data_IF_557316893527
#
_entry.id   IF_557316893527
#
_cell.length_a   1.000
_cell.length_b   1.000
_cell.length_c   1.000
_cell.angle_alpha   90.00
_cell.angle_beta   90.00
_cell.angle_gamma   90.00
#
_symmetry.space_group_name_H-M   'P 1'
#
loop_
_entity.id
_entity.type
_entity.pdbx_description
1 polymer ?
#
# COMPACT_ATOMS: atom_id res chain seq x y z
N UNK A 1 -8.35 -7.99 -26.03
CA UNK A 1 -8.10 -8.31 -24.22
C UNK A 1 -9.33 -7.76 -23.33
N UNK A 2 -9.70 -8.92 -22.93
CA UNK A 2 -10.45 -8.61 -21.89
C UNK A 2 -9.94 -9.06 -20.38
N UNK A 3 -9.69 -7.88 -19.52
CA UNK A 3 -8.96 -8.79 -18.13
C UNK A 3 -9.92 -8.34 -16.74
N UNK A 4 -9.98 -9.54 -16.14
CA UNK A 4 -11.30 -9.14 -14.75
C UNK A 4 -10.61 -9.22 -13.32
N UNK A 5 -10.73 -8.02 -12.92
CA UNK A 5 -9.82 -8.48 -11.17
C UNK A 5 -11.05 -8.38 -10.53
N UNK A 6 -10.48 -9.77 -9.84
CA UNK A 6 -11.53 -10.20 -8.91
C UNK A 6 -11.15 -9.94 -7.41
N UNK A 7 -12.22 -8.88 -5.81
CA UNK A 7 -11.34 -8.86 -5.05
C UNK A 7 -11.85 -8.60 -3.91
N UNK A 8 -12.27 -9.30 -2.50
CA UNK A 8 -13.09 -8.55 -1.52
C UNK A 8 -12.06 -6.92 -0.60
N UNK A 9 -11.02 -6.90 -1.48
CA UNK A 9 -10.45 -5.77 -0.26
C UNK A 9 -10.38 -4.29 -1.14
N UNK A 10 -11.58 -4.06 -1.56
CA UNK A 10 -12.33 -2.60 -2.08
C UNK A 10 -13.44 -2.45 -1.19
N UNK A 11 -13.10 -1.06 -0.49
CA UNK A 11 -13.50 -0.71 0.42
C UNK A 11 -13.71 1.06 0.30
N UNK A 12 -14.20 2.00 1.05
CA UNK A 12 -14.48 3.20 1.04
C UNK A 12 -12.64 3.52 1.70
N UNK A 13 -12.62 2.73 2.82
CA UNK A 13 -11.34 3.20 3.69
C UNK A 13 -10.47 2.40 3.35
N UNK A 14 -10.56 1.74 2.02
CA UNK A 14 -9.22 0.64 1.74
C UNK A 14 -7.88 1.50 1.56
N UNK A 15 -7.07 1.09 1.35
CA UNK A 15 -5.47 1.86 1.56
C UNK A 15 -4.87 1.21 -0.44
N UNK A 16 -3.75 0.89 -0.09
CA UNK A 16 -3.01 0.65 -1.18
C UNK A 16 -3.72 -0.40 -2.13
N UNK A 17 -4.19 -1.61 -1.64
CA UNK A 17 -4.96 -2.65 -3.00
C UNK A 17 -6.07 -1.41 -3.41
N UNK A 18 -6.82 -0.75 -3.19
CA UNK A 18 -7.75 0.01 -3.93
C UNK A 18 -7.04 0.98 -4.74
N UNK A 19 -5.81 1.50 -4.09
CA UNK A 19 -5.41 2.43 -4.78
C UNK A 19 -4.57 1.69 -6.37
N UNK A 20 -4.44 0.58 -6.16
CA UNK A 20 -3.58 -0.46 -7.28
C UNK A 20 -5.10 -0.12 -8.25
N UNK A 21 -6.34 -1.39 -8.22
CA UNK A 21 -6.61 -1.39 -8.48
C UNK A 21 -7.66 0.00 -9.66
N UNK A 22 -8.22 0.55 -8.62
CA UNK A 22 -8.16 2.37 -8.98
C UNK A 22 -7.27 3.06 -10.49
N UNK A 23 -5.79 2.60 -10.15
CA UNK A 23 -5.08 3.35 -11.22
C UNK A 23 -4.65 1.99 -12.04
N UNK A 24 -5.17 1.05 -12.05
CA UNK A 24 -4.90 -0.28 -12.88
C UNK A 24 -6.36 -0.23 -13.88
N UNK A 25 -7.20 -0.17 -13.54
CA UNK A 25 -8.62 0.70 -13.94
C UNK A 25 -8.71 1.09 -15.25
N UNK A 26 -8.39 3.06 -14.40
CA UNK A 26 -8.20 3.85 -15.37
C UNK A 26 -7.12 3.67 -16.53
N UNK A 27 -5.97 3.37 -16.21
CA UNK A 27 -4.87 2.77 -17.16
C UNK A 27 -5.28 1.78 -18.84
N UNK A 28 -5.92 0.77 -17.87
CA UNK A 28 -6.28 -0.41 -18.97
C UNK A 28 -7.67 -0.06 -19.85
N UNK A 29 -8.71 0.69 -19.45
CA UNK A 29 -9.60 0.92 -20.05
C UNK A 29 -9.79 2.35 -21.23
N UNK A 30 -7.96 2.75 -20.73
CA UNK A 30 -7.36 4.12 -21.90
C UNK A 30 -7.05 3.16 -22.61
N UNK A 31 -6.51 1.81 -23.19
CA UNK A 31 -5.95 1.20 -24.11
C UNK A 31 -7.00 0.98 -24.84
N UNK A 32 -6.48 1.18 -26.80
CA UNK A 32 -7.17 0.66 -27.53
C UNK A 32 -7.12 -1.19 -27.85
N UNK A 33 -8.24 -1.55 -27.76
CA UNK A 33 -8.66 -3.03 -27.93
C UNK A 33 -8.34 -3.70 -26.29
N UNK A 34 -8.43 -2.98 -24.69
CA UNK A 34 -8.01 -3.75 -24.04
C UNK A 34 -9.41 -3.38 -23.12
N UNK A 35 -9.70 -5.04 -22.28
CA UNK A 35 -11.24 -3.85 -21.50
C UNK A 35 -10.83 -4.56 -20.32
N UNK A 36 -11.11 -3.29 -19.12
CA UNK A 36 -10.91 -4.12 -17.85
C UNK A 36 -12.00 -4.12 -16.81
N UNK A 37 -12.30 -5.05 -16.19
CA UNK A 37 -13.61 -5.07 -15.69
C UNK A 37 -13.12 -5.31 -13.92
N UNK A 38 -13.86 -4.99 -12.79
CA UNK A 38 -13.40 -4.72 -11.85
C UNK A 38 -14.44 -5.27 -10.91
N UNK A 39 -14.12 -6.28 -10.42
CA UNK A 39 -15.24 -7.81 -9.21
C UNK A 39 -14.95 -7.15 -7.70
N UNK A 40 -16.28 -6.27 -7.02
CA UNK A 40 -16.02 -6.02 -5.79
C UNK A 40 -17.40 -6.59 -5.57
N UNK A 41 -17.02 -6.89 -3.75
CA UNK A 41 -18.32 -6.79 -3.10
C UNK A 41 -19.02 -4.97 -3.05
N UNK A 42 -20.61 -5.37 -2.86
CA UNK A 42 -21.69 -4.68 -2.86
C UNK A 42 -22.58 -4.78 -1.79
N UNK A 43 -23.60 -3.86 -1.74
CA UNK A 43 -24.76 -4.15 -0.92
C UNK A 43 -25.80 -5.35 -2.28
N UNK A 44 -25.80 -4.82 -3.30
CA UNK A 44 -26.74 -4.87 -4.21
C UNK A 44 -25.79 -5.44 -5.51
N UNK A 45 -26.11 -6.41 -6.26
CA UNK A 45 -26.11 -5.94 -7.95
C UNK A 45 -25.78 -5.07 -8.34
N UNK A 46 -25.12 -4.55 -8.62
CA UNK A 46 -24.80 -3.10 -9.67
C UNK A 46 -23.78 -3.53 -10.47
N UNK A 47 -24.04 -2.90 -11.56
CA UNK A 47 -22.72 -2.18 -12.96
C UNK A 47 -22.78 -0.68 -12.96
N UNK A 48 -21.31 -0.15 -13.08
CA UNK A 48 -21.16 1.47 -13.70
C UNK A 48 -19.96 1.05 -13.89
N UNK A 49 -19.26 1.63 -15.22
CA UNK A 49 -18.14 1.93 -15.28
C UNK A 49 -16.99 0.76 -14.99
N UNK A 50 -17.15 -0.38 -16.11
CA UNK A 50 -16.23 -1.36 -15.59
C UNK A 50 -16.39 -1.59 -14.09
N UNK A 51 -17.25 -1.67 -13.43
CA UNK A 51 -17.08 -2.10 -11.99
C UNK A 51 -18.17 -3.08 -11.26
N UNK A 52 -18.54 -3.76 -11.42
CA UNK A 52 -19.20 -5.20 -10.78
C UNK A 52 -19.30 -5.52 -9.56
N UNK A 53 -20.24 -4.68 -8.87
CA UNK A 53 -20.40 -4.95 -7.67
C UNK A 53 -20.94 -6.71 -7.54
N UNK A 54 -20.53 -7.10 -6.32
CA UNK A 54 -21.54 -8.85 -6.02
C UNK A 54 -22.07 -8.40 -5.01
N UNK A 55 -23.08 -9.01 -4.66
CA UNK A 55 -23.82 -8.90 -3.07
C UNK A 55 -22.95 -9.75 -1.95
N UNK A 56 -22.39 -9.33 -1.20
CA UNK A 56 -21.99 -9.64 0.30
C UNK A 56 -22.47 -8.70 1.25
N UNK A 57 -22.67 -9.71 2.32
CA UNK A 57 -22.72 -9.00 3.92
C UNK A 57 -21.95 -8.46 4.11
N UNK A 58 -21.79 -6.91 4.91
CA UNK A 58 -21.11 -6.41 5.52
C UNK A 58 -20.67 -6.66 6.63
N UNK A 59 -19.02 -6.99 7.15
CA UNK A 59 -18.24 -7.57 7.91
C UNK A 59 -18.48 -6.43 9.10
N UNK A 60 -19.20 -7.04 10.06
CA UNK A 60 -19.15 -6.13 11.53
C UNK A 60 -17.86 -6.14 11.76
N UNK A 61 -18.29 -4.29 12.15
CA UNK A 61 -16.68 -3.52 12.62
C UNK A 61 -15.67 -3.77 11.43
N UNK A 62 -15.88 -3.40 10.45
CA UNK A 62 -15.47 -3.33 9.28
C UNK A 62 -14.87 -2.70 8.36
N UNK A 63 -15.35 -1.31 8.91
CA UNK A 63 -15.30 -0.33 8.16
C UNK A 63 -15.47 -0.11 6.50
N UNK A 64 -16.95 -0.61 6.09
CA UNK A 64 -17.36 -0.48 5.23
C UNK A 64 -16.76 -2.35 3.97
N UNK A 65 -16.01 -2.67 4.69
CA UNK A 65 -15.74 -3.96 3.87
C UNK A 65 -16.88 -4.80 4.08
N UNK A 66 -16.80 -5.75 3.21
CA UNK A 66 -17.94 -6.71 2.82
C UNK A 66 -17.47 -8.26 2.52
N UNK A 67 -17.87 -9.53 3.43
CA UNK A 67 -17.32 -10.91 3.22
C UNK A 67 -17.88 -11.17 2.26
N UNK A 68 -17.38 -11.72 1.35
CA UNK A 68 -18.49 -12.93 0.15
C UNK A 68 -18.82 -13.89 0.72
N UNK A 69 -19.58 -14.91 1.01
CA UNK A 69 -20.23 -15.91 1.69
C UNK A 69 -20.42 -17.10 0.78
N UNK A 70 -20.72 -16.76 -0.32
CA UNK A 70 -21.31 -17.61 -1.56
C UNK A 70 -20.06 -17.05 -2.94
N UNK A 71 -19.87 -18.75 -3.38
CA UNK A 71 -18.91 -18.44 -4.69
C UNK A 71 -19.87 -18.36 -5.90
N UNK A 72 -21.08 -19.12 -5.74
CA UNK A 72 -21.87 -18.87 -7.03
C UNK A 72 -22.44 -17.74 -7.98
N UNK A 73 -22.43 -16.41 -6.90
CA UNK A 73 -22.79 -15.42 -7.14
C UNK A 73 -21.58 -14.60 -8.38
N UNK A 74 -20.41 -14.72 -7.59
CA UNK A 74 -18.86 -14.36 -8.67
C UNK A 74 -18.54 -15.22 -10.17
N UNK A 75 -18.67 -16.61 -9.67
CA UNK A 75 -18.32 -17.47 -11.05
C UNK A 75 -19.68 -17.06 -12.01
N UNK A 76 -21.37 -16.73 -11.27
CA UNK A 76 -21.80 -16.38 -12.22
C UNK A 76 -21.41 -15.05 -12.87
N UNK A 77 -21.07 -14.11 -12.49
CA UNK A 77 -20.49 -12.78 -13.10
C UNK A 77 -19.46 -13.01 -13.97
N UNK A 78 -18.40 -13.97 -13.54
CA UNK A 78 -16.87 -13.77 -14.31
C UNK A 78 -17.44 -14.66 -15.74
N UNK A 79 -18.20 -15.94 -15.75
CA UNK A 79 -18.78 -16.53 -16.64
C UNK A 79 -19.66 -15.82 -17.31
N UNK A 80 -20.74 -14.45 -16.87
CA UNK A 80 -21.32 -13.60 -18.10
C UNK A 80 -19.86 -12.83 -18.73
N UNK A 81 -19.18 -12.31 -17.73
CA UNK A 81 -18.31 -11.30 -18.49
C UNK A 81 -17.31 -12.15 -19.54
N UNK A 82 -17.06 -13.68 -19.91
CA UNK A 82 -16.38 -14.09 -20.60
C UNK A 82 -14.71 -13.58 -20.12
N UNK A 83 -13.91 -13.30 -19.32
CA UNK A 83 -12.66 -12.46 -19.63
C UNK A 83 -11.60 -13.82 -20.28
N UNK A 84 -10.65 -12.90 -20.74
CA UNK A 84 -9.62 -13.42 -21.17
C UNK A 84 -8.39 -14.05 -20.66
N UNK A 85 -8.50 -13.66 -19.36
CA UNK A 85 -7.59 -13.79 -17.97
C UNK A 85 -8.47 -12.90 -16.82
N UNK A 86 -8.39 -13.85 -15.58
CA UNK A 86 -9.02 -13.53 -14.13
C UNK A 86 -6.89 -12.91 -13.40
N UNK A 87 -7.49 -11.82 -12.89
CA UNK A 87 -6.36 -11.36 -11.76
C UNK A 87 -7.38 -11.49 -10.47
N UNK A 88 -6.67 -12.13 -9.55
CA UNK A 88 -7.08 -12.55 -8.36
C UNK A 88 -6.34 -11.27 -7.31
N UNK A 89 -7.27 -10.57 -6.48
CA UNK A 89 -6.58 -9.55 -5.52
C UNK A 89 -6.26 -10.08 -3.99
N UNK A 90 -6.69 -11.50 -3.39
CA UNK A 90 -7.30 -11.61 -2.22
C UNK A 90 -7.24 -13.16 -1.85
N UNK A 91 -6.54 -13.79 -0.58
CA UNK A 91 -6.41 -15.23 -0.74
C UNK A 91 -7.62 -16.00 0.28
N UNK A 92 -8.74 -14.94 -0.63
CA UNK A 92 -10.03 -15.69 0.48
C UNK A 92 -11.13 -16.30 -0.75
N UNK A 93 -12.19 -16.05 -0.35
CA UNK A 93 -13.51 -16.74 -1.48
C UNK A 93 -14.09 -16.18 -2.76
N UNK A 94 -13.04 -14.81 -3.11
CA UNK A 94 -12.72 -14.34 -4.45
C UNK A 94 -11.96 -15.30 -5.29
N UNK A 95 -10.70 -15.88 -4.23
CA UNK A 95 -9.87 -16.77 -5.12
C UNK A 95 -10.71 -17.80 -5.57
N UNK A 96 -11.16 -18.64 -4.78
CA UNK A 96 -11.79 -20.10 -5.15
C UNK A 96 -12.90 -19.61 -6.70
N UNK A 97 -13.67 -18.45 -5.92
CA UNK A 97 -14.31 -18.47 -6.94
C UNK A 97 -13.96 -18.07 -8.40
N UNK A 98 -12.61 -17.67 -8.85
CA UNK A 98 -11.97 -17.52 -9.52
C UNK A 98 -11.54 -18.65 -10.09
N UNK A 99 -10.88 -19.64 -9.36
CA UNK A 99 -10.35 -21.07 -9.81
C UNK A 99 -11.42 -21.66 -10.17
N UNK A 100 -12.81 -21.98 -9.57
CA UNK A 100 -14.07 -22.14 -10.05
C UNK A 100 -14.53 -22.27 -11.20
N UNK A 101 -14.42 -20.77 -11.98
CA UNK A 101 -15.14 -20.38 -12.93
C UNK A 101 -13.47 -20.68 -14.31
N UNK A 102 -12.57 -20.13 -14.10
CA UNK A 102 -11.43 -20.85 -14.46
C UNK A 102 -12.04 -22.40 -15.66
N UNK A 103 -12.20 -23.31 -14.36
CA UNK A 103 -12.49 -24.62 -15.12
C UNK A 103 -13.35 -25.12 -16.21
N UNK A 104 -14.59 -23.75 -15.82
CA UNK A 104 -15.85 -23.34 -17.56
C UNK A 104 -14.99 -22.43 -18.53
N UNK A 105 -14.16 -21.96 -18.03
CA UNK A 105 -13.91 -20.37 -18.70
C UNK A 105 -12.90 -20.94 -19.69
N UNK A 106 -12.08 -21.95 -19.05
CA UNK A 106 -10.66 -22.27 -20.04
C UNK A 106 -9.46 -21.25 -19.89
N UNK A 107 -9.41 -20.32 -18.95
CA UNK A 107 -8.98 -18.88 -19.11
C UNK A 107 -7.89 -18.98 -17.86
N UNK A 108 -6.66 -18.56 -17.85
CA UNK A 108 -5.65 -18.47 -17.10
C UNK A 108 -5.96 -17.29 -15.85
N UNK A 109 -5.52 -17.99 -14.59
CA UNK A 109 -5.74 -17.29 -13.20
C UNK A 109 -4.46 -17.00 -12.52
N UNK A 110 -4.20 -15.43 -12.43
CA UNK A 110 -3.24 -14.48 -12.04
C UNK A 110 -3.34 -14.40 -10.19
N UNK A 111 -2.62 -14.72 -9.63
CA UNK A 111 -2.68 -14.19 -8.29
C UNK A 111 -1.88 -12.98 -7.57
N UNK A 112 -2.32 -11.96 -7.32
CA UNK A 112 -1.47 -11.01 -6.73
C UNK A 112 -1.94 -11.03 -5.01
N UNK A 113 -0.56 -11.03 -4.57
CA UNK A 113 0.07 -11.15 -3.43
C UNK A 113 -0.24 -10.00 -2.30
N UNK A 114 -0.98 -8.97 -2.55
CA UNK A 114 -1.15 -7.87 -2.24
C UNK A 114 -0.99 -8.15 -0.19
N UNK A 115 -0.76 -8.89 0.15
CA UNK A 115 -1.08 -9.08 1.61
C UNK A 115 0.12 -9.94 2.24
N UNK A 116 0.52 -9.91 3.52
CA UNK A 116 1.09 -11.38 3.89
C UNK A 116 0.21 -11.78 5.17
N UNK A 117 -0.74 -12.99 4.69
CA UNK A 117 -1.36 -13.35 5.13
C UNK A 117 -0.61 -14.21 6.63
N UNK A 118 -0.14 -15.16 6.31
CA UNK A 118 0.79 -15.83 7.47
C UNK A 118 0.89 -14.84 8.35
N UNK A 119 1.65 -13.58 8.14
CA UNK A 119 1.70 -12.56 9.38
C UNK A 119 0.81 -11.94 9.80
N UNK A 120 -0.16 -11.35 9.08
CA UNK A 120 -1.56 -11.06 9.40
C UNK A 120 -1.99 -12.15 10.48
N UNK A 121 -2.28 -13.61 10.20
CA UNK A 121 -2.69 -14.55 11.51
C UNK A 121 -1.86 -14.25 12.35
N UNK A 122 -0.43 -14.85 12.50
CA UNK A 122 0.41 -14.51 13.43
C UNK A 122 0.41 -13.58 14.28
N UNK A 123 0.03 -12.40 13.95
CA UNK A 123 0.69 -11.17 14.79
C UNK A 123 -0.95 -10.75 15.46
N UNK A 124 -2.42 -11.51 15.28
CA UNK A 124 -3.73 -11.51 15.86
C UNK A 124 -3.86 -12.57 16.12
N UNK A 125 -3.47 -13.94 16.40
CA UNK A 125 -3.24 -15.51 16.76
C UNK A 125 -2.70 -15.90 17.18
N UNK A 126 -1.51 -15.41 17.21
CA UNK A 126 -0.05 -16.03 17.84
C UNK A 126 0.32 -16.94 16.75
N UNK A 127 1.91 -17.52 16.88
CA UNK A 127 2.62 -17.79 16.21
C UNK A 127 2.12 -19.84 15.52
N UNK A 128 1.47 -20.00 16.51
CA UNK A 128 0.92 -21.45 16.47
C UNK A 128 -0.20 -21.59 15.03
N UNK A 129 -0.68 -20.82 14.36
CA UNK A 129 -1.51 -21.07 13.48
C UNK A 129 -0.57 -20.92 11.93
N UNK A 130 0.53 -20.19 11.96
CA UNK A 130 1.53 -19.46 11.12
C UNK A 130 1.65 -21.22 10.13
N UNK A 131 1.76 -22.10 10.38
CA UNK A 131 2.13 -23.54 9.35
C UNK A 131 1.03 -23.66 8.90
N UNK A 132 -0.48 -23.88 9.45
CA UNK A 132 -1.76 -24.26 8.45
C UNK A 132 -1.76 -22.69 7.26
N UNK A 133 -1.47 -21.55 8.09
CA UNK A 133 -2.13 -20.81 7.07
C UNK A 133 -0.63 -20.62 5.91
N UNK A 134 0.05 -20.87 5.88
CA UNK A 134 1.48 -20.85 4.85
C UNK A 134 1.33 -22.30 4.63
N UNK A 135 0.60 -23.38 4.55
CA UNK A 135 0.01 -24.42 3.54
C UNK A 135 -1.05 -24.06 3.06
N UNK A 136 -1.65 -22.96 3.83
CA UNK A 136 -3.30 -22.67 2.69
C UNK A 136 -2.73 -21.65 1.76
N UNK A 137 -1.88 -20.72 1.97
CA UNK A 137 -1.19 -19.70 0.81
C UNK A 137 -0.61 -20.84 -0.21
N UNK A 138 0.50 -21.66 0.55
CA UNK A 138 1.07 -22.54 -0.58
C UNK A 138 0.15 -23.03 -1.33
N UNK A 139 -0.95 -24.09 -1.30
CA UNK A 139 -2.21 -24.53 -1.55
C UNK A 139 -2.76 -24.07 -2.42
N UNK A 140 -3.02 -22.58 -2.15
CA UNK A 140 -4.13 -21.52 -3.15
C UNK A 140 -3.00 -21.13 -4.20
N UNK A 141 -2.22 -20.82 -3.99
CA UNK A 141 -1.01 -19.73 -5.11
C UNK A 141 -0.81 -20.65 -5.77
N UNK A 142 -0.56 -21.74 -5.42
CA UNK A 142 0.15 -22.80 -6.06
C UNK A 142 -0.40 -23.31 -7.58
N UNK A 143 -1.81 -23.08 -7.22
CA UNK A 143 -3.10 -23.24 -8.53
C UNK A 143 -3.17 -22.36 -9.23
N UNK A 144 -2.81 -21.06 -9.11
CA UNK A 144 -2.48 -20.27 -9.87
C UNK A 144 -1.68 -20.07 -11.11
N UNK A 145 -1.52 -19.62 -12.55
CA UNK A 145 -0.93 -20.42 -13.65
C UNK A 145 0.72 -19.07 -13.27
N UNK A 146 0.16 -17.69 -12.92
CA UNK A 146 1.23 -16.63 -12.37
C UNK A 146 0.94 -16.56 -11.09
N UNK A 147 1.55 -15.77 -10.11
CA UNK A 147 1.68 -15.16 -8.81
C UNK A 147 2.41 -13.76 -9.06
N UNK A 148 1.91 -13.05 -8.59
CA UNK A 148 2.41 -11.29 -8.73
C UNK A 148 3.01 -11.07 -7.32
N UNK A 149 3.92 -10.76 -6.95
CA UNK A 149 4.06 -10.12 -5.40
C UNK A 149 4.83 -8.71 -5.83
N UNK A 150 4.56 -7.54 -4.96
CA UNK A 150 4.80 -6.55 -4.85
C UNK A 150 6.09 -5.84 -4.48
N UNK A 151 6.68 -6.85 -3.87
CA UNK A 151 8.56 -6.57 -4.38
C UNK A 151 9.33 -7.94 -4.22
N UNK A 152 10.39 -7.87 -4.20
CA UNK A 152 11.52 -9.06 -3.93
C UNK A 152 11.29 -9.90 -2.91
N UNK A 153 11.51 -9.15 -1.64
CA UNK A 153 11.19 -10.12 -0.30
C UNK A 153 10.22 -10.54 -0.50
N UNK A 154 8.43 -10.34 -0.75
CA UNK A 154 7.46 -10.99 -0.83
C UNK A 154 7.45 -12.70 -1.82
N UNK A 155 8.30 -12.23 -3.40
CA UNK A 155 8.10 -12.89 -4.16
C UNK A 155 9.51 -14.55 -3.78
N UNK A 156 10.29 -13.72 -2.71
CA UNK A 156 10.76 -14.63 -2.16
C UNK A 156 10.28 -15.71 -1.10
N UNK A 157 9.60 -14.79 -0.36
CA UNK A 157 9.02 -15.67 0.67
C UNK A 157 7.93 -16.43 -0.03
N UNK A 158 6.85 -16.31 -0.89
CA UNK A 158 6.34 -17.29 -1.76
C UNK A 158 7.08 -18.43 -2.24
N UNK A 159 8.15 -18.35 -3.08
CA UNK A 159 9.14 -19.00 -3.47
C UNK A 159 9.62 -20.17 -1.89
N UNK A 160 10.03 -19.69 -1.05
CA UNK A 160 10.16 -20.39 0.08
C UNK A 160 9.38 -21.41 0.70
N UNK A 161 7.49 -20.91 0.32
CA UNK A 161 6.41 -21.30 0.38
C UNK A 161 5.93 -22.53 -0.72
N UNK A 162 7.14 -22.87 -1.64
CA UNK A 162 7.20 -23.46 -2.84
C UNK A 162 6.09 -23.16 -4.21
N UNK A 163 5.94 -21.59 -3.87
CA UNK A 163 5.00 -21.24 -5.14
C UNK A 163 6.47 -21.17 -6.10
N UNK A 164 5.96 -21.48 -7.62
CA UNK A 164 7.30 -21.45 -8.57
C UNK A 164 7.10 -20.52 -9.56
N UNK A 165 5.74 -20.04 -9.72
CA UNK A 165 5.63 -19.29 -10.96
C UNK A 165 5.01 -17.87 -10.38
N UNK A 166 6.40 -17.40 -9.49
CA UNK A 166 6.48 -16.26 -8.74
C UNK A 166 6.94 -15.14 -9.59
N UNK A 167 6.74 -14.06 -9.92
CA UNK A 167 7.03 -12.99 -10.67
C UNK A 167 6.75 -11.26 -9.53
N UNK A 168 8.18 -10.69 -9.69
CA UNK A 168 7.76 -9.58 -8.82
C UNK A 168 7.00 -8.10 -9.99
N UNK A 169 5.94 -7.69 -9.52
CA UNK A 169 5.51 -6.42 -9.64
C UNK A 169 5.10 -5.65 -8.79
N UNK A 170 5.90 -4.61 -9.09
CA UNK A 170 5.72 -3.27 -8.36
C UNK A 170 4.51 -2.51 -8.10
N UNK A 171 4.65 -2.04 -7.13
CA UNK A 171 3.54 -0.90 -7.60
C UNK A 171 3.94 0.32 -7.64
N UNK A 172 3.06 1.34 -8.39
CA UNK A 172 3.45 2.81 -8.89
C UNK A 172 2.79 3.91 -8.19
N UNK A 173 2.70 4.95 -8.10
CA UNK A 173 2.46 6.50 -7.81
C UNK A 173 1.90 6.97 -8.63
N UNK A 174 0.44 7.86 -8.23
CA UNK A 174 0.25 9.04 -8.85
C UNK A 174 1.16 10.43 -8.70
N UNK A 175 1.46 10.45 -10.06
CA UNK A 175 2.63 11.80 -10.18
C UNK A 175 2.02 12.93 -10.09
N UNK A 176 0.93 13.19 -10.97
CA UNK A 176 -0.04 14.04 -10.98
C UNK A 176 -0.70 14.38 -9.47
N UNK A 177 -1.38 13.60 -8.62
CA UNK A 177 -1.56 14.08 -7.22
C UNK A 177 -0.18 14.46 -6.01
N UNK A 178 0.97 13.28 -6.04
CA UNK A 178 1.71 13.72 -5.25
C UNK A 178 2.99 14.24 -6.24
N UNK A 179 2.95 15.07 -6.05
CA UNK A 179 3.69 16.36 -6.52
C UNK A 179 4.81 17.34 -5.83
N UNK A 180 5.52 18.32 -5.94
CA UNK A 180 6.07 19.39 -4.92
C UNK A 180 5.37 20.85 -5.22
N UNK A 181 4.47 20.92 -5.88
CA UNK A 181 3.42 21.66 -6.10
C UNK A 181 2.28 22.07 -5.24
N UNK A 182 2.19 21.05 -4.71
CA UNK A 182 1.14 21.04 -4.11
C UNK A 182 1.33 21.34 -2.39
N UNK A 183 2.77 21.93 -2.15
CA UNK A 183 3.56 22.59 -1.32
C UNK A 183 2.77 23.94 -0.73
N UNK A 184 1.98 24.03 0.55
CA UNK A 184 1.23 24.90 1.06
C UNK A 184 1.72 25.64 2.21
N UNK A 185 2.84 26.86 2.34
CA UNK A 185 3.38 27.39 2.79
C UNK A 185 2.79 28.26 3.94
N UNK A 186 1.60 27.73 4.15
CA UNK A 186 0.93 28.05 5.65
C UNK A 186 0.27 26.67 5.95
N UNK A 187 0.89 25.64 5.70
CA UNK A 187 1.04 24.01 6.54
C UNK A 187 1.07 24.91 7.81
N UNK A 188 2.31 24.87 8.42
CA UNK A 188 3.13 25.24 9.27
C UNK A 188 2.26 26.39 10.52
N UNK A 189 1.72 27.74 9.99
CA UNK A 189 1.27 28.08 11.15
C UNK A 189 -0.34 27.59 11.20
N UNK A 190 -0.82 27.05 10.31
CA UNK A 190 -2.41 26.48 10.37
C UNK A 190 -1.98 25.23 11.45
N UNK A 191 -1.37 24.52 11.52
CA UNK A 191 -0.97 23.52 12.58
C UNK A 191 0.32 24.35 14.22
N UNK A 192 0.07 25.53 14.35
CA UNK A 192 0.62 25.89 15.12
C UNK A 192 2.33 25.85 15.29
N UNK A 193 2.78 25.96 14.34
CA UNK A 193 4.15 25.07 14.28
C UNK A 193 4.82 26.36 13.83
N UNK A 194 6.41 26.63 14.57
CA UNK A 194 7.09 27.91 14.25
C UNK A 194 7.95 27.57 12.65
N UNK A 195 7.61 28.38 12.26
CA UNK A 195 8.61 28.17 10.50
C UNK A 195 9.70 27.58 10.91
N UNK A 196 10.71 28.11 11.78
CA UNK A 196 12.25 27.67 11.97
C UNK A 196 12.17 25.76 12.67
N UNK A 197 11.11 25.46 12.80
CA UNK A 197 10.62 23.67 12.50
C UNK A 197 11.02 23.17 11.45
N UNK A 198 12.09 22.03 11.93
CA UNK A 198 12.29 20.80 11.04
C UNK A 198 10.94 19.89 11.10
N UNK A 199 10.12 20.10 10.19
CA UNK A 199 8.94 19.27 10.00
C UNK A 199 8.65 17.70 9.70
N UNK A 200 8.67 16.97 10.41
CA UNK A 200 8.43 15.59 10.07
C UNK A 200 7.26 15.49 9.57
N UNK A 201 7.19 13.80 8.78
CA UNK A 201 5.18 13.80 8.92
C UNK A 201 5.46 11.89 8.61
N UNK A 202 4.44 11.65 9.17
CA UNK A 202 3.97 10.51 8.90
C UNK A 202 2.85 10.26 8.12
N UNK A 203 2.34 9.28 7.36
CA UNK A 203 1.36 8.90 6.83
C UNK A 203 0.43 7.54 7.06
N UNK A 204 -0.47 7.22 7.82
CA UNK A 204 -1.13 6.00 7.36
C UNK A 204 -1.86 5.18 8.92
N UNK A 205 -2.42 4.19 8.72
CA UNK A 205 -3.40 4.14 10.21
C UNK A 205 -2.43 3.78 11.64
N UNK A 206 -3.15 4.38 12.38
CA UNK A 206 -2.32 3.89 13.59
C UNK A 206 -2.47 2.41 14.19
N UNK A 207 -1.81 1.72 13.48
CA UNK A 207 -1.87 0.11 13.92
C UNK A 207 -0.55 -0.36 14.32
N UNK A 208 -0.58 -2.02 14.89
CA UNK A 208 0.45 -2.37 15.41
C UNK A 208 1.76 -2.37 14.53
N UNK A 209 1.16 -2.94 13.56
CA UNK A 209 2.58 -2.93 12.32
C UNK A 209 3.17 -1.68 11.98
N UNK A 210 2.74 -0.39 12.65
CA UNK A 210 3.29 0.60 12.14
C UNK A 210 4.07 0.99 13.02
N UNK A 211 4.41 0.70 14.20
CA UNK A 211 5.07 1.23 15.28
C UNK A 211 5.14 2.21 15.73
N UNK A 212 3.94 3.06 15.36
CA UNK A 212 4.13 4.36 16.19
C UNK A 212 5.28 4.93 17.13
N UNK A 213 4.95 3.69 18.43
CA UNK A 213 6.06 3.92 19.86
C UNK A 213 7.45 4.09 19.69
N UNK A 214 8.24 3.76 18.34
CA UNK A 214 9.43 4.17 17.59
C UNK A 214 9.39 5.71 16.95
N UNK A 215 8.09 6.65 16.69
CA UNK A 215 8.52 7.52 16.16
C UNK A 215 7.92 7.98 17.45
N UNK A 216 7.19 7.86 18.09
CA UNK A 216 7.55 9.10 19.43
C UNK A 216 9.18 8.89 20.21
N UNK A 217 8.96 7.93 20.13
CA UNK A 217 10.46 7.86 21.43
C UNK A 217 11.66 8.22 20.27
N UNK A 218 11.69 8.40 18.66
CA UNK A 218 12.51 9.66 17.94
C UNK A 218 12.15 10.46 18.05
N UNK A 219 10.93 11.01 18.16
CA UNK A 219 10.31 12.51 18.41
C UNK A 219 11.25 13.13 19.60
N UNK A 220 11.07 12.28 20.30
CA UNK A 220 11.19 12.63 22.24
C UNK A 220 13.28 12.76 21.99
N UNK A 221 13.75 11.94 21.59
CA UNK A 221 15.46 11.92 21.00
C UNK A 221 15.88 13.28 20.28
N UNK A 222 14.97 13.49 19.52
CA UNK A 222 15.43 15.22 18.30
C UNK A 222 14.97 16.23 19.56
N UNK A 223 14.27 16.49 20.16
CA UNK A 223 14.04 17.45 20.63
C UNK A 223 13.38 18.78 19.57
N UNK A 224 13.54 19.98 20.24
CA UNK A 224 13.82 20.93 19.05
C UNK A 224 14.78 21.10 18.49
N UNK A 225 14.74 21.44 16.78
CA UNK A 225 13.63 22.10 16.30
C UNK A 225 12.61 21.15 15.99
N UNK A 226 13.33 19.93 15.85
CA UNK A 226 11.91 19.08 15.37
C UNK A 226 10.34 19.00 15.68
N UNK A 227 9.35 18.64 14.62
CA UNK A 227 8.29 18.82 15.16
C UNK A 227 7.63 17.26 13.90
N UNK A 228 6.92 16.45 14.39
CA UNK A 228 6.41 15.17 14.01
C UNK A 228 4.94 15.54 14.02
N UNK A 229 4.03 15.38 12.68
CA UNK A 229 2.76 15.53 11.97
C UNK A 229 2.43 13.90 12.33
N UNK A 230 1.16 13.71 13.03
CA UNK A 230 0.90 12.11 12.39
C UNK A 230 -0.31 12.12 11.47
N UNK A 231 -0.36 11.37 10.63
CA UNK A 231 -1.75 11.39 9.57
C UNK A 231 -2.52 10.46 9.37
N UNK A 232 -3.26 10.14 9.87
CA UNK A 232 -4.42 9.20 9.87
C UNK A 232 -5.50 8.80 10.78
N UNK A 233 -6.22 7.24 10.37
CA UNK A 233 -6.77 6.88 11.77
C UNK A 233 -6.31 5.95 12.47
N UNK A 234 -6.92 6.09 13.88
CA UNK A 234 -6.61 5.43 15.40
C UNK A 234 -5.04 5.93 15.81
N UNK A 235 -4.72 7.29 15.87
CA UNK A 235 -3.99 7.98 15.85
C UNK A 235 -3.30 7.41 17.40
N UNK A 236 -2.78 7.77 18.38
CA UNK A 236 -2.21 8.03 19.59
C UNK A 236 -3.05 9.40 19.98
N UNK A 237 -3.46 9.55 21.36
CA UNK A 237 -4.42 10.33 22.26
C UNK A 237 -3.53 11.29 23.08
N UNK A 238 -2.24 10.51 23.22
CA UNK A 238 -1.44 11.01 24.26
C UNK A 238 0.04 11.09 23.64
N UNK A 239 0.56 12.31 23.19
CA UNK A 239 1.37 12.35 22.48
C UNK A 239 2.80 13.93 22.87
N UNK A 240 3.72 14.06 22.67
CA UNK A 240 4.31 14.85 22.93
C UNK A 240 3.62 16.62 22.28
N UNK A 241 4.55 17.11 23.29
CA UNK A 241 4.14 18.90 22.78
C UNK A 241 4.98 19.26 21.76
N UNK A 242 6.07 18.78 21.00
CA UNK A 242 6.10 18.81 19.46
C UNK A 242 5.72 17.14 18.53
N UNK A 243 4.53 17.17 18.47
CA UNK A 243 3.93 16.22 17.97
C UNK A 243 2.06 17.44 17.96
N UNK A 244 1.76 17.02 16.30
CA UNK A 244 0.41 17.35 16.18
C UNK A 244 0.01 16.38 15.28
N UNK A 245 -0.98 15.68 15.71
CA UNK A 245 -2.35 14.68 15.28
C UNK A 245 -3.32 15.09 14.52
N UNK A 246 -3.39 14.94 13.38
CA UNK A 246 -4.61 14.74 12.36
C UNK A 246 -5.27 13.19 12.25
N UNK A 247 -5.87 12.79 13.45
CA UNK A 247 -7.12 11.66 13.43
C UNK A 247 -7.94 11.13 12.76
N UNK A 248 -7.95 11.23 11.24
CA UNK A 248 -9.05 11.21 10.49
C UNK A 248 -8.00 10.81 9.57
N UNK A 249 -9.15 9.62 8.44
CA UNK A 249 -9.36 9.58 7.18
C UNK A 249 -8.55 10.96 6.21
N UNK A 250 -7.83 11.25 5.42
CA UNK A 250 -7.06 12.33 4.50
C UNK A 250 -7.93 11.64 3.16
N UNK A 251 -8.17 12.20 2.65
CA UNK A 251 -8.33 12.03 1.11
C UNK A 251 -6.53 12.13 0.79
N UNK A 252 -6.10 11.56 -0.40
CA UNK A 252 -5.29 11.21 -1.10
C UNK A 252 -4.76 13.02 -1.71
N UNK A 253 -5.11 13.61 -2.20
CA UNK A 253 -5.18 15.27 -2.39
C UNK A 253 -4.53 16.36 -1.00
N UNK A 254 -5.40 15.66 -0.19
CA UNK A 254 -5.14 16.57 1.30
C UNK A 254 -3.52 15.94 1.55
N UNK A 255 -3.19 14.65 1.72
CA UNK A 255 -1.90 13.84 1.90
C UNK A 255 -0.81 14.33 1.22
N UNK A 256 -0.94 14.28 0.14
CA UNK A 256 -0.44 15.21 -0.84
C UNK A 256 -0.01 16.58 -0.59
N UNK A 257 -0.55 17.32 -0.15
CA UNK A 257 -0.23 19.11 0.14
C UNK A 257 0.40 18.80 1.62
N UNK A 258 0.00 17.52 2.14
CA UNK A 258 0.78 17.41 3.71
C UNK A 258 2.23 17.12 3.54
N UNK A 259 2.56 16.42 2.75
CA UNK A 259 3.62 15.89 2.47
C UNK A 259 4.51 16.34 1.62
N UNK A 260 4.03 17.54 0.84
CA UNK A 260 5.09 18.04 0.04
C UNK A 260 5.43 19.20 0.72
N UNK A 261 4.20 19.80 1.54
CA UNK A 261 4.84 20.68 2.47
C UNK A 261 5.74 20.22 3.84
N UNK A 262 6.05 19.24 4.31
CA UNK A 262 6.71 18.68 5.15
C UNK A 262 8.76 18.51 4.94
N UNK A 263 9.49 18.29 5.68
CA UNK A 263 10.85 18.18 4.77
C UNK A 263 10.89 16.55 4.86
N UNK A 264 10.65 16.02 5.91
CA UNK A 264 10.99 14.64 5.62
C UNK A 264 9.74 13.75 6.31
N UNK A 265 9.82 12.58 5.28
CA UNK A 265 8.46 11.55 5.95
C UNK A 265 9.53 10.19 6.81
N UNK A 266 9.02 9.96 8.21
CA UNK A 266 9.34 8.99 9.24
C UNK A 266 8.72 7.59 8.88
N UNK A 267 9.00 6.67 8.64
CA UNK A 267 8.20 5.27 9.01
C UNK A 267 8.85 4.42 9.50
N UNK A 268 8.21 4.17 11.08
CA UNK A 268 8.66 2.46 11.69
C UNK A 268 8.33 1.19 11.52
N UNK A 269 7.55 1.23 10.71
CA UNK A 269 6.53 0.21 9.89
C UNK A 269 7.41 -1.25 9.69
N UNK A 270 7.92 -2.45 10.33
CA UNK A 270 8.60 -3.09 9.80
C UNK A 270 8.16 -4.55 9.06
N UNK A 271 6.54 -4.33 8.80
CA UNK A 271 5.81 -5.47 8.27
C UNK A 271 5.41 -4.82 6.83
N UNK A 272 5.99 -4.28 6.02
CA UNK A 272 5.53 -3.71 4.67
C UNK A 272 5.76 -4.50 3.81
N UNK A 273 4.70 -4.84 2.51
CA UNK A 273 4.88 -5.73 1.48
C UNK A 273 5.18 -5.16 0.59
N UNK A 274 5.30 -3.75 0.68
CA UNK A 274 5.62 -2.54 -0.42
C UNK A 274 5.90 -1.38 -0.14
N UNK A 275 5.03 -0.48 0.10
CA UNK A 275 5.27 0.41 1.36
C UNK A 275 4.63 1.94 0.28
N UNK A 276 3.83 1.82 0.11
CA UNK A 276 2.70 3.26 -1.40
C UNK A 276 3.39 3.99 -0.94
N UNK A 277 3.01 4.28 0.73
CA UNK A 277 3.06 6.00 1.33
C UNK A 277 4.76 6.26 1.35
N UNK A 278 5.96 5.56 1.14
CA UNK A 278 7.10 5.86 0.97
C UNK A 278 6.96 6.77 -0.74
N UNK A 279 6.61 6.18 -1.79
CA UNK A 279 6.61 6.55 -2.84
C UNK A 279 6.06 8.01 -3.05
N UNK A 280 4.86 7.84 -2.36
CA UNK A 280 3.99 9.05 -2.13
C UNK A 280 4.47 10.34 -1.68
N UNK A 281 5.43 10.14 -0.45
CA UNK A 281 6.36 11.22 -0.54
C UNK A 281 7.65 11.60 -1.29
N UNK A 282 7.89 10.17 -1.82
CA UNK A 282 9.10 10.60 -2.84
C UNK A 282 8.46 11.32 -4.06
N UNK A 283 7.27 10.89 -4.34
CA UNK A 283 6.94 11.81 -5.60
C UNK A 283 6.62 13.46 -5.44
N UNK A 284 5.72 13.66 -3.85
CA UNK A 284 6.03 14.92 -3.53
C UNK A 284 7.48 15.79 -3.32
N UNK A 285 8.73 15.21 -3.56
CA UNK A 285 9.88 15.21 -2.89
C UNK A 285 10.22 15.45 -1.61
N UNK A 286 9.41 14.74 -1.08
CA UNK A 286 9.86 14.66 0.44
C UNK A 286 10.74 13.29 0.95
N UNK A 287 11.86 12.98 1.23
CA UNK A 287 12.95 12.21 1.58
C UNK A 287 12.73 11.26 2.43
N UNK A 288 13.08 10.35 2.65
CA UNK A 288 12.83 9.43 3.11
C UNK A 288 13.61 9.24 4.48
N UNK A 289 12.65 9.03 5.66
CA UNK A 289 13.90 7.52 7.43
C UNK A 289 12.79 7.05 7.25
N UNK A 290 13.05 5.22 7.02
CA UNK A 290 12.28 4.63 7.45
C UNK A 290 13.40 3.32 7.97
N UNK A 291 12.96 2.62 8.62
CA UNK A 291 13.38 1.26 8.99
C UNK A 291 13.85 -0.13 7.89
N UNK A 292 14.85 -0.63 8.16
CA UNK A 292 15.10 -1.72 7.05
C UNK A 292 14.75 -2.95 7.56
N UNK A 293 13.37 -2.74 6.55
CA UNK A 293 12.56 -3.78 7.14
C UNK A 293 11.68 -3.98 6.27
N UNK A 294 11.19 -5.39 5.45
CA UNK A 294 10.13 -5.19 4.63
C UNK A 294 10.06 -4.80 3.19
N UNK A 295 9.96 -4.38 2.14
CA UNK A 295 10.00 -3.79 1.07
C UNK A 295 10.95 -2.58 0.77
N UNK A 296 11.10 -1.80 2.10
CA UNK A 296 11.37 -0.66 2.15
C UNK A 296 13.02 -0.13 1.49
N UNK A 297 13.80 -1.47 1.76
CA UNK A 297 15.35 -2.05 1.24
C UNK A 297 14.93 -1.51 -0.36
N UNK A 298 14.18 -2.01 -1.36
CA UNK A 298 14.47 -2.47 -2.25
C UNK A 298 13.76 -1.18 -3.19
N UNK A 299 12.97 0.32 -2.36
CA UNK A 299 12.18 1.32 -2.72
C UNK A 299 13.65 2.54 -2.59
N UNK A 300 13.96 2.59 -1.39
CA UNK A 300 14.86 3.45 -0.39
C UNK A 300 16.74 2.84 -1.22
N UNK A 301 17.60 3.95 -1.34
CA UNK A 301 18.48 4.02 -1.80
C UNK A 301 19.28 5.32 -0.76
N UNK A 302 20.32 5.45 -1.16
CA UNK A 302 20.77 6.94 0.03
C UNK A 302 21.09 8.28 -0.58
N UNK A 303 20.74 7.86 -1.83
CA UNK A 303 20.08 9.67 -2.91
C UNK A 303 18.75 10.08 -2.40
N UNK A 304 18.11 9.06 -2.30
CA UNK A 304 16.81 9.30 -1.85
C UNK A 304 16.08 8.96 -0.69
N UNK A 305 17.17 8.78 0.22
CA UNK A 305 16.56 8.76 1.59
C UNK A 305 17.52 7.92 2.65
N UNK A 306 17.05 7.83 3.69
CA UNK A 306 17.88 6.58 4.52
C UNK A 306 16.99 5.59 5.30
N UNK A 307 18.13 4.51 5.41
CA UNK A 307 17.61 3.23 6.38
C UNK A 307 18.05 3.11 7.54
N UNK A 308 17.48 3.00 8.96
CA UNK A 308 17.68 2.71 10.16
C UNK A 308 17.49 1.59 10.69
N UNK A 309 17.93 1.16 11.62
CA UNK A 309 17.94 -0.46 12.35
C UNK A 309 16.01 -0.07 12.99
N UNK A 310 15.25 -1.39 12.79
CA UNK A 310 13.87 -1.26 13.32
C UNK A 310 13.83 -1.02 14.50
N UNK A 311 12.83 -1.07 15.40
CA UNK A 311 12.39 -1.16 16.42
C UNK A 311 13.39 -0.35 17.11
N UNK A 312 13.79 1.06 16.68
CA UNK A 312 14.86 1.58 17.21
C UNK A 312 14.64 3.42 17.37
N UNK A 313 14.12 3.68 17.67
CA UNK A 313 14.17 5.24 18.09
C UNK A 313 15.04 6.01 18.51
N UNK A 314 16.29 5.75 18.85
CA UNK A 314 17.59 6.20 19.04
C UNK A 314 18.41 6.03 17.36
N UNK A 315 18.44 5.37 17.18
CA UNK A 315 19.32 4.66 15.31
C UNK A 315 17.71 5.80 14.52
N UNK A 316 16.37 5.78 14.53
CA UNK A 316 15.63 6.60 13.69
C UNK A 316 16.04 7.72 13.84
N UNK A 317 16.24 8.74 14.96
CA UNK A 317 16.75 9.96 15.63
C UNK A 317 18.22 10.26 14.61
N UNK A 318 19.11 9.63 15.07
CA UNK A 318 20.39 9.72 14.44
C UNK A 318 19.92 9.61 12.68
N UNK A 319 19.29 8.99 12.19
CA UNK A 319 19.31 8.82 10.21
C UNK A 319 18.19 10.27 10.35
N UNK A 320 18.16 10.64 10.89
CA UNK A 320 16.75 11.60 11.11
C UNK A 320 17.87 13.04 10.74
N UNK A 321 18.41 12.77 11.34
CA UNK A 321 19.97 14.19 11.81
C UNK A 321 20.81 14.11 10.43
N UNK A 322 20.93 12.91 10.63
CA UNK A 322 22.29 12.84 8.95
C UNK A 322 21.29 13.20 7.36
N UNK A 323 20.00 13.09 7.66
CA UNK A 323 19.02 13.48 6.41
C UNK A 323 18.79 15.30 6.22
N UNK A 324 19.20 15.53 7.55
CA UNK A 324 18.83 17.07 7.39
C UNK A 324 20.38 17.62 7.40
N UNK A 325 21.50 16.86 7.49
CA UNK A 325 23.09 17.31 7.27
C UNK A 325 23.39 17.12 6.20
N UNK A 326 22.68 16.01 5.34
CA UNK A 326 22.62 15.85 3.62
C UNK A 326 22.22 16.49 3.09
N UNK A 327 21.09 17.00 3.28
CA UNK A 327 20.38 18.06 2.72
C UNK A 327 18.60 17.32 2.04
N UNK A 328 17.98 17.70 2.42
CA UNK A 328 16.48 17.37 2.52
C UNK A 328 16.26 17.21 1.34
N UNK A 329 16.52 18.46 0.84
CA UNK A 329 15.98 19.30 -0.36
C UNK A 329 16.45 18.50 -1.75
N UNK A 330 17.84 18.80 -1.24
CA UNK A 330 18.76 17.41 -2.62
C UNK A 330 18.23 15.86 -1.86
N UNK A 331 18.20 15.75 -1.34
CA UNK A 331 17.16 13.95 -1.23
C UNK A 331 16.18 13.88 -1.93
N UNK A 332 14.81 15.17 -1.68
CA UNK A 332 14.08 15.03 -1.98
C UNK A 332 13.70 15.16 -3.44
N UNK A 333 14.34 16.34 -4.06
CA UNK A 333 14.86 16.35 -5.62
C UNK A 333 14.74 14.63 -6.47
N UNK A 334 16.25 14.53 -5.75
CA UNK A 334 16.58 12.96 -5.75
C UNK A 334 15.67 12.03 -5.67
N UNK A 335 14.77 12.06 -4.63
CA UNK A 335 13.47 10.89 -4.64
C UNK A 335 12.47 10.74 -5.72
N UNK A 336 12.04 12.75 -6.08
CA UNK A 336 11.31 12.57 -6.87
C UNK A 336 11.95 11.80 -8.29
N UNK A 337 13.32 12.23 -9.02
CA UNK A 337 13.59 11.65 -9.89
C UNK A 337 13.63 10.45 -9.94
N UNK A 338 14.15 9.78 -9.26
CA UNK A 338 13.89 7.82 -8.75
C UNK A 338 12.60 7.14 -9.03
N UNK A 339 11.72 7.90 -8.58
CA UNK A 339 10.24 7.62 -8.42
C UNK A 339 9.22 7.83 -10.42
N UNK A 340 9.90 9.18 -10.67
CA UNK A 340 9.48 9.24 -11.75
C UNK A 340 10.24 8.11 -12.92
N UNK A 341 11.18 7.77 -12.78
CA UNK A 341 11.91 6.80 -13.78
C UNK A 341 11.44 5.39 -13.46
N UNK A 342 11.26 4.94 -11.69
CA UNK A 342 10.55 3.58 -12.02
C UNK A 342 9.80 3.39 -11.23
N UNK A 343 8.85 4.34 -10.87
CA UNK A 343 7.42 3.86 -9.93
C UNK A 343 6.42 4.48 -10.37
N UNK A 344 6.28 5.20 -11.93
CA UNK A 344 4.99 5.66 -12.20
C UNK A 344 3.85 5.07 -12.42
N UNK A 345 2.94 4.88 -12.14
CA UNK A 345 2.05 4.11 -13.06
C UNK A 345 1.72 3.65 -14.06
N UNK A 346 2.40 4.58 -15.07
CA UNK A 346 2.57 4.71 -16.65
C UNK A 346 3.34 3.16 -16.92
N UNK A 347 4.52 3.52 -16.34
CA UNK A 347 5.80 2.83 -16.29
C UNK A 347 5.18 1.14 -15.64
N UNK A 348 4.43 1.13 -14.13
CA UNK A 348 4.02 -0.07 -13.92
C UNK A 348 2.78 -0.94 -14.78
N UNK A 349 2.27 0.10 -15.31
CA UNK A 349 0.69 -0.91 -16.02
C UNK A 349 1.62 -1.67 -17.43
N UNK A 350 2.19 -0.72 -18.32
CA UNK A 350 2.98 -1.09 -19.02
C UNK A 350 3.80 -2.38 -19.39
N UNK A 351 4.33 -3.01 -17.90
CA UNK A 351 4.82 -3.88 -17.46
C UNK A 351 3.64 -5.28 -17.75
N UNK A 352 2.57 -4.81 -17.13
CA UNK A 352 1.44 -5.83 -16.91
C UNK A 352 1.02 -6.88 -18.13
N UNK A 353 1.41 -5.84 -19.68
CA UNK A 353 0.63 -6.16 -20.56
C UNK A 353 1.33 -7.06 -21.18
#
# INVERSE_FOLDING_TARGET
MHIADITMFYAPASGGVRTYLDAKHRRLDAIQGVRHSLLIPGPSARHADGIFQVPAPPLPFGKGYRFPVRLAPWCKTLRTLKPDLIEVGDPYLTAWAALEARRQLDVPVIGFYHSDLPLLVSNRMGNWFTPNVEAYVSKLYGNFDRVLAPSQIMADKLRRLGIRNVHVQRLGVDLATFNPDQRDPHLRAQLGIADTSRLLIYAGRGSREKNLPVLLDCIQQLGAPYHLVLVGSNMPANVPHNVSVIDHFCPAAEVARLMASADLLVHAGDQETFGLVILEAMASATPVVAVRAGAFGEIINDQCGLLCRANDGRAMATAVREAFEAGVGTLGAQARLHVEQHYSWDNVVAGLL
#
